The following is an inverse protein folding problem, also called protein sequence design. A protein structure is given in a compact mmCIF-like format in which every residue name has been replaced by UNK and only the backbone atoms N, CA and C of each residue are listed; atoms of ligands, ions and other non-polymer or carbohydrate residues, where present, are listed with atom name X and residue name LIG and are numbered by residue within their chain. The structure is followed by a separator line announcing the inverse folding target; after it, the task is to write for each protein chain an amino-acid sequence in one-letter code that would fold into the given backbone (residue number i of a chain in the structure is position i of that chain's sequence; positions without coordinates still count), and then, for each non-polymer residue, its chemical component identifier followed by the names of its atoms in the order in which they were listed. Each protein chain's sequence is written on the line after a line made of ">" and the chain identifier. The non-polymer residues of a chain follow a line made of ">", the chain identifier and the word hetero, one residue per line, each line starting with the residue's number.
data_IF_484046514296
#
_entry.id   IF_484046514296
#
_cell.length_a   1.000
_cell.length_b   1.000
_cell.length_c   1.000
_cell.angle_alpha   90.00
_cell.angle_beta   90.00
_cell.angle_gamma   90.00
#
_symmetry.space_group_name_H-M   'P 1'
#
loop_
_entity.id
_entity.type
_entity.pdbx_description
1 polymer ?
#
# COMPACT_ATOMS: atom_id res chain seq x y z
N UNK A 1 10.14 19.69 6.34
CA UNK A 1 11.38 18.92 5.91
C UNK A 1 10.51 18.04 4.63
N UNK A 2 11.04 18.14 3.21
CA UNK A 2 10.56 17.08 2.49
C UNK A 2 11.02 15.92 2.83
N UNK A 3 10.33 14.76 2.52
CA UNK A 3 10.37 13.07 2.66
C UNK A 3 11.38 12.76 2.12
N UNK A 4 12.72 12.60 1.75
CA UNK A 4 14.01 11.78 1.05
C UNK A 4 12.98 11.24 -0.13
N UNK A 5 13.04 11.34 -1.42
CA UNK A 5 13.02 10.73 -2.39
C UNK A 5 13.07 8.74 -2.40
N UNK A 6 11.95 7.99 -2.47
CA UNK A 6 12.12 6.94 -2.86
C UNK A 6 12.35 6.18 -4.04
N UNK A 7 13.43 5.46 -3.75
CA UNK A 7 14.47 4.39 -4.81
C UNK A 7 13.55 3.54 -5.38
N UNK A 8 13.61 3.29 -6.86
CA UNK A 8 12.27 2.33 -7.49
C UNK A 8 12.04 1.18 -6.93
N UNK A 9 13.23 0.74 -6.62
CA UNK A 9 13.13 -0.69 -5.93
C UNK A 9 11.82 -0.53 -4.34
N UNK A 10 12.25 0.24 -3.39
CA UNK A 10 11.33 0.70 -2.12
C UNK A 10 9.78 0.91 -3.18
N UNK A 11 9.96 1.87 -4.08
CA UNK A 11 8.45 2.12 -4.48
C UNK A 11 7.93 0.67 -5.00
N UNK A 12 8.53 -0.23 -5.91
CA UNK A 12 7.93 -1.30 -5.71
C UNK A 12 7.35 -2.30 -5.14
N UNK A 13 8.28 -2.18 -3.91
CA UNK A 13 7.82 -2.50 -2.42
C UNK A 13 6.21 -2.25 -2.32
N UNK A 14 6.18 -0.91 -2.14
CA UNK A 14 5.12 -0.45 -1.67
C UNK A 14 3.80 -0.62 -2.39
N UNK A 15 4.18 -0.71 -3.74
CA UNK A 15 3.01 -0.96 -4.58
C UNK A 15 2.64 -2.75 -4.63
N UNK A 16 3.37 -3.26 -4.55
CA UNK A 16 3.18 -4.73 -3.87
C UNK A 16 2.71 -5.77 -3.38
N UNK A 17 2.75 -4.64 -2.06
CA UNK A 17 1.96 -4.89 -0.42
C UNK A 17 0.71 -4.34 -0.66
N UNK A 18 0.71 -2.96 -1.42
CA UNK A 18 -0.87 -2.40 -1.29
C UNK A 18 -1.77 -3.61 -2.33
N UNK A 19 -0.93 -3.69 -3.82
CA UNK A 19 -1.78 -5.06 -4.63
C UNK A 19 -2.16 -5.50 -3.43
N UNK A 20 -1.29 -6.50 -2.36
CA UNK A 20 -1.77 -7.91 -1.70
C UNK A 20 -2.52 -7.65 -1.30
N UNK A 21 -2.41 -6.27 -0.01
CA UNK A 21 -3.83 -6.29 0.61
C UNK A 21 -5.26 -6.09 0.08
N UNK A 22 -5.12 -5.40 -1.21
CA UNK A 22 -6.34 -5.33 -2.12
C UNK A 22 -7.15 -6.55 -2.47
N UNK A 23 -6.19 -7.66 -3.05
CA UNK A 23 -6.04 -8.80 -3.19
C UNK A 23 -6.81 -9.19 -2.36
N UNK A 24 -6.55 -9.44 -1.35
CA UNK A 24 -6.75 -10.05 0.00
C UNK A 24 -8.02 -9.99 0.03
N UNK A 25 -8.58 -8.53 0.54
CA UNK A 25 -9.76 -7.51 1.09
C UNK A 25 -10.92 -8.04 -0.05
N UNK A 26 -10.74 -8.55 -1.83
CA UNK A 26 -11.49 -8.74 -2.40
C UNK A 26 -11.82 -10.42 -2.35
N UNK A 27 -10.42 -10.87 -1.69
CA UNK A 27 -11.24 -12.53 -1.79
C UNK A 27 -12.02 -13.00 -0.40
N UNK A 28 -11.85 -11.62 0.21
CA UNK A 28 -13.05 -12.01 1.56
C UNK A 28 -14.44 -12.57 1.10
N UNK A 29 -15.84 -13.09 2.01
CA UNK A 29 -16.83 -13.56 2.10
C UNK A 29 -17.30 -12.86 3.29
N UNK A 30 -18.24 -11.67 3.31
CA UNK A 30 -18.13 -11.13 1.71
C UNK A 30 -16.88 -10.11 1.10
N UNK A 31 -16.67 -10.11 0.00
CA UNK A 31 -15.67 -9.35 -0.30
C UNK A 31 -15.96 -7.84 0.16
N UNK A 32 -14.54 -7.15 0.43
CA UNK A 32 -14.48 -5.92 0.99
C UNK A 32 -13.75 -4.51 0.04
N UNK A 33 -14.49 -4.20 -0.30
CA UNK A 33 -13.90 -2.72 -1.34
C UNK A 33 -13.58 -1.63 -0.65
N UNK A 34 -12.54 -0.98 -1.21
CA UNK A 34 -11.72 -0.03 -0.30
C UNK A 34 -11.84 1.08 -1.46
N UNK A 35 -12.97 1.75 -0.71
CA UNK A 35 -13.64 2.37 -1.88
C UNK A 35 -12.70 4.09 -2.34
N UNK A 36 -11.22 4.28 -1.47
CA UNK A 36 -10.86 5.40 -1.83
C UNK A 36 -9.25 4.99 -1.80
N UNK A 37 -8.64 4.60 -3.01
CA UNK A 37 -6.86 4.54 -2.37
C UNK A 37 -6.63 5.43 -2.76
N UNK A 38 -6.15 5.92 -1.76
CA UNK A 38 -5.20 7.64 -2.54
C UNK A 38 -3.84 7.63 -1.63
N UNK A 39 -2.70 7.93 -1.61
CA UNK A 39 -1.54 8.03 -0.97
C UNK A 39 -1.67 8.61 0.22
N UNK A 40 -2.58 9.15 0.81
CA UNK A 40 -3.13 9.77 1.70
C UNK A 40 -2.90 8.78 2.98
N UNK A 41 -3.75 7.94 2.60
CA UNK A 41 -3.84 6.79 3.23
C UNK A 41 -3.15 5.34 2.98
N UNK A 42 -2.12 5.34 2.29
CA UNK A 42 -1.09 4.38 2.27
C UNK A 42 0.12 4.92 3.61
N UNK A 43 -0.06 4.24 4.32
CA UNK A 43 1.08 4.53 5.45
C UNK A 43 2.03 3.28 5.62
N UNK A 44 3.37 3.94 6.04
CA UNK A 44 4.52 3.14 5.62
C UNK A 44 4.67 2.84 6.86
N UNK A 45 5.60 1.35 6.98
CA UNK A 45 6.43 1.24 8.07
C UNK A 45 7.46 1.43 8.27
N UNK A 46 8.53 1.31 9.28
CA UNK A 46 10.16 1.99 9.18
C UNK A 46 10.68 1.42 8.08
N UNK A 47 10.47 -0.24 7.73
CA UNK A 47 11.14 -0.74 6.45
C UNK A 47 10.50 -0.46 5.10
N UNK A 48 9.61 0.45 5.18
CA UNK A 48 8.82 0.71 3.60
C UNK A 48 7.55 -0.24 3.39
N UNK A 49 6.88 -1.02 4.50
CA UNK A 49 5.96 -1.75 3.75
C UNK A 49 5.30 -0.79 4.09
N UNK A 50 3.97 -1.56 3.12
CA UNK A 50 2.54 -0.83 2.96
C UNK A 50 1.95 -1.39 4.13
N UNK A 51 1.06 -0.65 4.63
CA UNK A 51 -0.33 -0.52 5.93
C UNK A 51 -0.96 0.29 5.19
#
# INVERSE_FOLDING_TARGET
>A
KEAEALDWSTRMRIVMGVAYCLQFMHDLSPPIAHPSLYSKFIYLTDDFAAK
#
